data_IF_362466937457
#
_entry.id   IF_362466937457
#
_cell.length_a   1.000
_cell.length_b   1.000
_cell.length_c   1.000
_cell.angle_alpha   90.00
_cell.angle_beta   90.00
_cell.angle_gamma   90.00
#
_symmetry.space_group_name_H-M   'P 1'
#
loop_
_entity.id
_entity.type
_entity.pdbx_description
1 polymer ?
#
# COMPACT_ATOMS: atom_id res chain seq x y z
N UNK A 1 -14.57 -17.27 2.14
CA UNK A 1 -14.96 -15.88 1.14
C UNK A 1 -13.51 -15.66 0.66
N UNK A 2 -13.45 -15.00 -0.68
CA UNK A 2 -12.84 -14.79 -1.77
C UNK A 2 -13.11 -12.70 -2.05
N UNK A 3 -12.16 -12.74 -2.80
CA UNK A 3 -12.12 -11.15 -4.00
C UNK A 3 -12.59 -11.59 -5.25
N UNK A 4 -14.10 -11.65 -5.00
CA UNK A 4 -15.06 -11.63 -6.04
C UNK A 4 -16.17 -11.11 -6.63
N UNK A 5 -15.97 -10.20 -7.75
CA UNK A 5 -16.79 -9.05 -7.88
C UNK A 5 -18.60 -10.06 -8.48
N UNK A 6 -18.34 -11.21 -8.89
CA UNK A 6 -19.79 -11.59 -9.10
C UNK A 6 -20.83 -12.10 -7.90
N UNK A 7 -19.61 -12.43 -6.78
CA UNK A 7 -20.24 -12.91 -5.90
C UNK A 7 -20.84 -11.85 -4.74
N UNK A 8 -20.14 -10.70 -4.59
CA UNK A 8 -20.60 -9.31 -3.86
C UNK A 8 -21.69 -8.88 -4.74
N UNK A 9 -21.31 -8.70 -6.04
CA UNK A 9 -22.60 -8.00 -7.26
C UNK A 9 -24.19 -8.75 -7.05
N UNK A 10 -23.94 -10.49 -7.10
CA UNK A 10 -25.25 -11.10 -6.63
C UNK A 10 -25.61 -10.72 -5.10
N UNK A 11 -24.97 -10.48 -4.56
CA UNK A 11 -25.98 -9.83 -2.87
C UNK A 11 -26.00 -8.74 -2.92
N UNK A 12 -25.39 -8.06 -3.67
CA UNK A 12 -25.71 -6.19 -3.83
C UNK A 12 -26.94 -6.52 -4.22
N UNK A 13 -27.02 -7.08 -5.44
CA UNK A 13 -28.66 -6.67 -6.42
C UNK A 13 -30.03 -7.05 -5.71
N UNK A 14 -29.75 -8.16 -4.69
CA UNK A 14 -30.64 -8.83 -3.68
C UNK A 14 -31.35 -7.62 -2.83
N UNK A 15 -30.23 -7.35 -2.14
CA UNK A 15 -30.29 -5.87 -1.39
C UNK A 15 -30.71 -4.96 -1.88
N UNK A 16 -30.76 -4.52 -3.02
CA UNK A 16 -31.58 -3.12 -4.04
C UNK A 16 -32.34 -3.52 -4.58
N UNK A 17 -33.43 -4.49 -4.87
CA UNK A 17 -34.71 -4.45 -4.86
C UNK A 17 -35.17 -4.09 -3.79
N UNK A 18 -35.06 -4.45 -2.20
CA UNK A 18 -35.66 -3.64 -1.33
C UNK A 18 -34.79 -2.40 -1.02
N UNK A 19 -33.87 -2.74 -1.52
CA UNK A 19 -33.32 -0.94 -1.08
C UNK A 19 -32.57 -0.38 -1.42
N UNK A 20 -33.00 0.11 -2.90
CA UNK A 20 -32.15 0.55 -4.51
C UNK A 20 -31.37 1.60 -4.07
N UNK A 21 -30.85 2.25 -3.29
CA UNK A 21 -29.91 3.19 -2.88
C UNK A 21 -28.84 2.87 -2.03
N UNK A 22 -28.53 1.45 -1.39
CA UNK A 22 -28.11 0.53 -0.74
C UNK A 22 -26.41 0.51 -0.99
N UNK A 23 -25.59 1.09 -0.10
CA UNK A 23 -23.94 1.19 -0.47
C UNK A 23 -23.28 0.10 0.31
N UNK A 24 -22.26 -0.01 -0.21
CA UNK A 24 -21.19 -1.10 0.57
C UNK A 24 -19.95 -0.21 0.77
N UNK A 25 -19.43 -1.11 2.27
CA UNK A 25 -18.25 -0.57 3.07
C UNK A 25 -17.61 -1.95 2.23
N UNK A 26 -16.43 -1.92 1.92
CA UNK A 26 -15.89 -3.53 1.63
C UNK A 26 -14.33 -3.37 2.00
N UNK A 27 -14.34 -4.53 2.60
CA UNK A 27 -12.62 -4.78 3.06
C UNK A 27 -11.73 -5.93 2.13
N UNK A 28 -10.49 -4.89 1.76
CA UNK A 28 -9.81 -5.65 0.40
C UNK A 28 -8.76 -6.19 1.42
N UNK A 29 -9.25 -7.42 2.22
CA UNK A 29 -8.75 -8.07 3.24
C UNK A 29 -7.22 -8.38 3.01
N UNK A 30 -6.16 -8.21 3.60
CA UNK A 30 -4.58 -8.29 3.57
C UNK A 30 -4.63 -10.03 4.06
N UNK A 31 -5.62 -10.53 4.68
CA UNK A 31 -5.34 -12.18 5.06
C UNK A 31 -5.75 -12.84 3.60
N UNK A 32 -6.67 -12.61 2.01
CA UNK A 32 -6.35 -12.98 1.04
C UNK A 32 -4.85 -13.26 0.27
N UNK A 33 -5.06 -14.17 0.59
CA UNK A 33 -3.77 -14.35 -1.24
C UNK A 33 -4.34 -13.71 -2.77
N UNK A 34 -4.27 -12.58 -2.48
CA UNK A 34 -4.72 -12.26 -4.03
C UNK A 34 -4.47 -12.26 -5.46
N UNK A 35 -3.13 -12.60 -5.26
CA UNK A 35 -2.30 -13.04 -6.80
C UNK A 35 -3.33 -14.72 -6.95
N UNK A 36 -3.08 -15.69 -5.86
CA UNK A 36 -3.45 -17.05 -6.43
C UNK A 36 -4.96 -16.65 -6.22
N UNK A 37 -5.91 -16.33 -5.80
CA UNK A 37 -7.43 -15.99 -5.94
C UNK A 37 -7.59 -15.43 -6.99
N UNK A 38 -6.69 -14.00 -8.43
CA UNK A 38 -7.02 -13.90 -9.31
C UNK A 38 -6.50 -14.52 -10.39
N UNK A 39 -5.45 -15.31 -10.28
CA UNK A 39 -4.73 -16.29 -11.01
C UNK A 39 -5.75 -17.62 -11.42
N UNK A 40 -6.32 -17.92 -9.97
CA UNK A 40 -7.19 -19.06 -10.18
C UNK A 40 -8.72 -18.62 -10.94
N UNK A 41 -9.21 -17.56 -10.71
CA UNK A 41 -10.04 -16.88 -11.39
C UNK A 41 -9.94 -16.54 -12.61
N UNK A 42 -8.94 -16.13 -13.44
CA UNK A 42 -8.66 -16.18 -14.95
C UNK A 42 -8.36 -17.81 -15.17
N UNK A 43 -7.42 -18.57 -14.93
CA UNK A 43 -7.92 -19.60 -15.24
C UNK A 43 -8.95 -20.17 -15.11
N UNK A 44 -9.98 -20.45 -14.08
CA UNK A 44 -11.43 -20.80 -14.37
C UNK A 44 -12.27 -19.88 -15.91
N UNK A 45 -11.98 -18.54 -15.60
CA UNK A 45 -12.43 -18.03 -16.91
C UNK A 45 -12.06 -18.41 -18.07
N UNK A 46 -11.05 -18.74 -18.39
CA UNK A 46 -10.01 -19.01 -19.67
C UNK A 46 -10.70 -20.47 -20.07
N UNK A 47 -10.76 -21.14 -19.17
CA UNK A 47 -10.95 -22.84 -19.53
C UNK A 47 -12.38 -22.59 -20.14
N UNK A 48 -13.46 -22.08 -19.21
CA UNK A 48 -14.67 -21.82 -19.78
C UNK A 48 -14.73 -21.30 -20.61
N UNK A 49 -13.70 -20.30 -21.56
CA UNK A 49 -13.77 -19.79 -22.50
C UNK A 49 -13.01 -20.62 -23.50
N UNK A 50 -13.00 -21.77 -23.12
CA UNK A 50 -12.46 -22.46 -24.25
C UNK A 50 -10.66 -22.48 -24.60
N UNK A 51 -10.03 -21.36 -23.74
CA UNK A 51 -8.88 -21.01 -24.08
C UNK A 51 -7.66 -22.32 -23.98
N UNK A 52 -6.75 -22.85 -23.78
CA UNK A 52 -5.67 -23.65 -23.96
C UNK A 52 -5.16 -22.75 -22.40
N UNK A 53 -5.39 -24.26 -21.53
CA UNK A 53 -4.74 -24.03 -20.26
C UNK A 53 -4.05 -24.80 -19.58
N UNK A 54 -3.40 -25.56 -21.03
CA UNK A 54 -2.93 -27.36 -20.23
C UNK A 54 -0.90 -26.58 -20.00
N UNK A 55 -0.41 -25.43 -20.45
CA UNK A 55 0.43 -24.71 -19.59
C UNK A 55 0.50 -24.60 -18.08
N UNK A 56 -0.58 -24.64 -17.52
CA UNK A 56 -0.94 -24.03 -16.54
C UNK A 56 -1.39 -25.30 -15.35
N UNK A 57 -0.47 -25.06 -14.16
CA UNK A 57 -1.30 -26.33 -13.09
C UNK A 57 -2.35 -25.03 -12.28
N UNK A 58 -3.27 -25.51 -12.24
CA UNK A 58 -3.94 -24.92 -11.23
C UNK A 58 -3.56 -24.74 -9.57
N UNK A 59 -3.04 -25.51 -9.34
CA UNK A 59 -2.51 -25.76 -7.56
C UNK A 59 -1.57 -25.17 -7.61
N UNK A 60 -0.78 -24.37 -8.46
CA UNK A 60 0.85 -23.99 -8.40
C UNK A 60 0.59 -23.26 -9.12
N UNK A 61 -0.63 -22.09 -9.56
CA UNK A 61 -0.68 -20.49 -9.88
C UNK A 61 0.34 -19.86 -9.06
N UNK A 62 0.66 -19.71 -7.78
CA UNK A 62 1.55 -18.98 -7.00
C UNK A 62 2.60 -18.58 -7.49
N UNK A 63 3.55 -19.96 -8.11
CA UNK A 63 4.70 -19.86 -8.57
C UNK A 63 5.57 -18.98 -9.71
N UNK A 64 6.19 -18.28 -9.31
CA UNK A 64 7.49 -17.50 -9.72
C UNK A 64 7.47 -18.05 -11.00
N UNK A 65 7.18 -18.91 -11.62
CA UNK A 65 7.52 -19.12 -13.02
C UNK A 65 6.67 -18.75 -13.97
N UNK A 66 5.49 -18.54 -13.27
CA UNK A 66 4.37 -17.80 -13.92
C UNK A 66 4.29 -16.28 -14.01
N UNK A 67 5.12 -15.87 -13.67
CA UNK A 67 5.06 -14.20 -13.37
C UNK A 67 5.38 -13.70 -14.33
N UNK A 68 5.95 -13.98 -15.66
CA UNK A 68 5.79 -13.63 -16.58
C UNK A 68 4.52 -14.08 -18.12
N UNK A 69 3.68 -14.87 -17.59
CA UNK A 69 3.05 -15.36 -18.07
C UNK A 69 1.56 -14.44 -18.53
N UNK A 70 0.88 -14.42 -19.81
CA UNK A 70 -0.18 -14.16 -20.05
C UNK A 70 -0.91 -14.10 -19.24
N UNK A 71 -1.42 -15.39 -18.62
CA UNK A 71 -2.42 -15.57 -17.25
C UNK A 71 -1.94 -14.33 -15.95
N UNK A 72 -0.77 -14.47 -15.63
CA UNK A 72 -0.30 -13.53 -14.76
C UNK A 72 -0.72 -12.39 -14.90
N UNK A 73 -0.58 -11.31 -16.48
CA UNK A 73 -0.50 -10.10 -16.84
C UNK A 73 -2.40 -9.98 -16.74
N UNK A 74 -2.90 -10.70 -16.89
CA UNK A 74 -4.64 -10.49 -16.92
C UNK A 74 -4.70 -10.87 -15.23
N UNK A 75 -4.36 -11.26 -14.39
CA UNK A 75 -4.51 -11.58 -13.37
C UNK A 75 -4.72 -9.97 -12.28
N UNK A 76 -3.10 -9.70 -12.73
CA UNK A 76 -2.63 -8.54 -12.33
C UNK A 76 -3.41 -6.90 -13.06
N UNK A 77 -3.69 -7.28 -14.15
CA UNK A 77 -4.93 -6.13 -14.86
C UNK A 77 -6.06 -6.15 -14.02
N UNK A 78 -6.82 -7.49 -13.50
CA UNK A 78 -8.09 -7.69 -13.09
C UNK A 78 -8.36 -7.33 -11.32
N UNK A 79 -6.52 -6.98 -10.22
CA UNK A 79 -6.27 -7.02 -9.47
C UNK A 79 -6.78 -5.09 -9.43
N UNK A 80 -6.04 -4.72 -10.23
CA UNK A 80 -5.23 -3.85 -10.72
C UNK A 80 -6.90 -2.53 -10.78
N UNK A 81 -7.81 -3.04 -11.39
CA UNK A 81 -8.99 -2.92 -11.90
C UNK A 81 -10.15 -3.21 -10.37
N UNK A 82 -10.03 -4.56 -9.82
CA UNK A 82 -10.92 -4.79 -8.99
C UNK A 82 -11.43 -3.32 -8.01
N UNK A 83 -11.07 -2.75 -7.07
CA UNK A 83 -11.61 -1.76 -6.60
C UNK A 83 -12.87 -0.39 -7.60
N UNK A 84 -12.73 -0.37 -8.76
CA UNK A 84 -13.30 0.36 -9.66
C UNK A 84 -14.33 -0.34 -9.97
N UNK A 85 -13.97 -1.84 -10.35
CA UNK A 85 -15.32 -2.62 -11.21
C UNK A 85 -15.61 -2.99 -10.37
N UNK A 86 -15.93 -3.52 -9.20
CA UNK A 86 -16.99 -3.81 -7.96
C UNK A 86 -17.33 -2.39 -7.36
N UNK A 87 -16.84 -1.15 -7.52
CA UNK A 87 -18.03 -0.12 -7.55
C UNK A 87 -18.86 -0.05 -8.45
N UNK A 88 -18.35 -0.42 -9.50
CA UNK A 88 -18.97 -0.21 -10.55
C UNK A 88 -20.11 -1.00 -10.41
N UNK A 89 -20.37 -2.51 -10.93
CA UNK A 89 -20.83 -3.83 -10.55
C UNK A 89 -21.41 -4.05 -9.22
N UNK A 90 -20.92 -3.74 -8.23
CA UNK A 90 -21.34 -3.99 -6.93
C UNK A 90 -21.81 -3.10 -6.32
N UNK A 91 -22.07 -2.18 -6.65
CA UNK A 91 -22.28 -1.08 -5.14
C UNK A 91 -21.23 -0.33 -4.18
N UNK A 92 -19.98 -1.12 -4.42
CA UNK A 92 -18.85 -0.29 -3.32
C UNK A 92 -18.83 0.78 -3.31
N UNK A 93 -18.86 1.39 -2.22
CA UNK A 93 -18.95 2.63 -2.31
C UNK A 93 -17.65 3.32 -1.40
N UNK A 94 -17.50 2.29 -0.69
CA UNK A 94 -15.98 2.51 0.25
C UNK A 94 -15.48 1.45 0.29
N UNK A 95 -13.36 1.67 -0.13
CA UNK A 95 -12.73 0.20 -0.03
C UNK A 95 -11.83 1.27 1.17
N UNK A 96 -11.57 -0.41 1.92
CA UNK A 96 -9.84 -0.09 2.73
C UNK A 96 -9.28 -1.20 3.06
N UNK A 97 -8.35 -1.44 3.27
CA UNK A 97 -7.45 -2.51 3.45
C UNK A 97 -7.24 -2.16 5.27
N UNK A 98 -8.00 -3.53 6.28
CA UNK A 98 -7.77 -3.74 7.52
C UNK A 98 -6.65 -3.00 7.97
N UNK A 99 -5.53 -3.60 8.10
CA UNK A 99 -4.22 -3.79 8.85
C UNK A 99 -3.32 -3.36 7.65
N UNK A 100 -3.50 -2.79 6.62
CA UNK A 100 -1.77 -2.35 5.71
C UNK A 100 -0.79 -2.01 6.38
N UNK A 101 -0.82 -0.74 7.52
CA UNK A 101 0.25 -0.49 8.20
C UNK A 101 1.18 -1.67 9.15
N UNK A 102 0.24 -2.48 9.79
CA UNK A 102 0.78 -3.57 10.36
C UNK A 102 1.92 -4.25 9.00
N UNK A 103 1.56 -4.83 8.03
CA UNK A 103 2.22 -5.16 7.20
C UNK A 103 3.56 -4.64 6.71
N UNK A 104 3.24 -3.25 6.56
CA UNK A 104 4.27 -2.12 5.25
C UNK A 104 4.80 -1.66 6.96
N UNK A 105 5.12 -1.60 8.23
CA UNK A 105 5.57 -1.09 9.05
C UNK A 105 6.40 -2.62 9.63
N UNK A 106 6.08 -3.45 9.71
CA UNK A 106 6.97 -4.99 10.06
C UNK A 106 7.57 -5.28 8.64
N UNK A 107 7.31 -5.06 7.05
CA UNK A 107 8.00 -5.72 6.28
C UNK A 107 9.10 -4.50 5.96
N UNK A 108 9.04 -2.86 6.21
CA UNK A 108 9.96 -2.00 6.59
C UNK A 108 10.74 -2.04 7.33
N UNK A 109 10.83 -2.77 8.61
CA UNK A 109 11.51 -3.10 9.66
C UNK A 109 12.59 -4.02 9.44
N UNK A 110 12.11 -5.30 8.90
CA UNK A 110 12.69 -6.51 8.97
C UNK A 110 13.88 -6.17 7.15
N UNK A 111 13.20 -5.41 6.36
CA UNK A 111 14.20 -5.11 5.02
C UNK A 111 15.43 -3.85 5.31
N UNK A 112 15.05 -3.07 6.67
CA UNK A 112 16.05 -2.13 7.33
C UNK A 112 16.84 -3.39 8.44
N UNK A 113 16.36 -4.43 9.01
CA UNK A 113 17.16 -4.34 10.25
C UNK A 113 18.68 -5.67 9.34
N UNK A 114 18.04 -6.10 8.18
CA UNK A 114 18.55 -7.28 7.49
C UNK A 114 19.97 -6.49 6.41
N UNK A 115 19.44 -5.46 5.94
CA UNK A 115 20.81 -4.32 5.18
C UNK A 115 21.60 -3.67 6.57
N UNK A 116 21.16 -3.24 7.34
CA UNK A 116 21.61 -2.71 8.62
C UNK A 116 23.14 -3.35 9.45
N UNK A 117 22.55 -4.46 10.15
CA UNK A 117 22.71 -5.48 10.55
C UNK A 117 23.75 -6.08 9.76
N UNK A 118 23.89 -6.01 8.37
CA UNK A 118 24.64 -7.28 7.54
C UNK A 118 25.53 -5.89 6.86
N UNK A 119 25.68 -6.79 5.80
CA UNK A 119 27.20 -6.29 5.16
C UNK A 119 27.02 -4.98 4.68
N UNK A 120 25.62 -4.14 4.44
CA UNK A 120 25.55 -2.80 3.82
C UNK A 120 25.67 -1.92 4.96
N UNK A 121 25.52 -2.16 6.33
CA UNK A 121 25.74 -1.01 7.17
C UNK A 121 24.56 0.46 7.20
N UNK A 122 25.23 1.68 7.74
CA UNK A 122 24.91 2.86 7.23
C UNK A 122 23.95 3.10 5.62
N UNK A 123 24.64 1.98 4.91
CA UNK A 123 24.50 2.30 2.95
C UNK A 123 22.85 2.06 3.27
N UNK A 124 22.35 0.79 3.86
CA UNK A 124 21.36 0.01 4.33
C UNK A 124 20.52 1.31 4.29
N UNK A 125 20.29 1.94 5.37
CA UNK A 125 19.56 3.15 6.08
C UNK A 125 19.69 4.48 4.39
N UNK A 126 20.99 4.63 4.49
CA UNK A 126 21.05 5.91 3.50
C UNK A 126 20.24 5.92 2.02
N UNK A 127 20.91 4.61 1.26
CA UNK A 127 20.05 4.37 0.27
C UNK A 127 18.87 3.56 0.03
N UNK A 128 17.99 3.14 1.22
CA UNK A 128 16.74 3.00 1.25
C UNK A 128 15.85 3.79 1.44
N UNK A 129 16.03 4.57 2.79
CA UNK A 129 15.09 5.47 3.52
C UNK A 129 15.77 6.90 3.23
N UNK A 130 16.84 7.53 3.42
CA UNK A 130 16.54 9.20 3.28
C UNK A 130 16.98 9.37 2.49
N UNK A 131 17.89 8.83 0.89
CA UNK A 131 17.71 8.93 0.00
C UNK A 131 16.18 9.13 -0.94
N UNK A 132 15.34 7.87 -0.59
CA UNK A 132 13.87 7.67 -0.84
C UNK A 132 13.30 9.04 -0.55
N UNK A 133 13.42 9.16 0.70
CA UNK A 133 12.46 10.28 1.27
C UNK A 133 12.79 11.76 0.69
N UNK A 134 14.06 11.96 0.70
CA UNK A 134 14.26 13.32 -0.23
C UNK A 134 14.07 12.85 -1.63
N UNK A 135 14.29 12.44 -2.83
CA UNK A 135 13.83 12.00 -3.58
C UNK A 135 12.47 12.46 -4.12
N UNK A 136 11.52 12.20 -3.04
CA UNK A 136 10.25 11.81 -3.18
C UNK A 136 9.38 13.01 -2.41
N UNK A 137 10.18 13.78 -1.80
CA UNK A 137 9.79 14.92 -1.39
C UNK A 137 8.87 15.01 -0.10
N UNK A 138 9.42 13.44 0.56
CA UNK A 138 8.76 13.24 1.81
C UNK A 138 9.15 13.99 3.65
N UNK A 139 8.44 14.61 3.97
CA UNK A 139 8.80 15.68 4.98
C UNK A 139 9.27 15.28 6.06
N UNK A 140 9.03 13.78 6.16
CA UNK A 140 9.75 12.72 7.40
C UNK A 140 11.32 13.08 7.99
N UNK A 141 12.13 13.53 6.54
CA UNK A 141 13.62 14.02 6.18
C UNK A 141 13.74 14.72 7.61
N UNK A 142 12.87 15.86 7.29
CA UNK A 142 12.98 16.95 8.60
C UNK A 142 12.08 16.18 9.25
N UNK A 143 12.66 15.17 10.87
CA UNK A 143 11.82 14.38 11.68
C UNK A 143 11.52 15.95 12.80
N UNK A 144 12.71 16.65 13.26
CA UNK A 144 12.13 17.85 13.86
C UNK A 144 10.86 18.37 14.18
N UNK A 145 10.72 19.41 12.31
CA UNK A 145 9.89 19.54 12.28
C UNK A 145 8.59 18.86 12.15
N UNK A 146 8.22 17.88 11.62
CA UNK A 146 7.39 17.14 11.47
C UNK A 146 6.74 16.66 13.39
N UNK A 147 7.83 16.78 14.38
CA UNK A 147 7.32 16.73 15.48
C UNK A 147 7.10 17.65 16.31
N UNK A 148 7.18 19.00 15.45
CA UNK A 148 6.79 20.05 15.70
C UNK A 148 7.38 21.17 16.38
N UNK A 149 8.87 20.83 16.59
CA UNK A 149 9.90 21.76 17.09
C UNK A 149 9.27 22.76 16.97
N UNK A 150 9.09 23.72 15.41
CA UNK A 150 8.79 24.72 15.16
C UNK A 150 8.26 25.63 15.42
N UNK A 151 6.93 25.15 15.88
CA UNK A 151 5.53 25.00 16.02
C UNK A 151 6.04 25.43 17.68
N UNK A 152 7.09 24.44 18.70
CA UNK A 152 7.45 25.17 20.23
C UNK A 152 8.22 26.08 20.31
N UNK A 153 9.09 26.05 19.01
CA UNK A 153 10.37 27.79 19.27
C UNK A 153 9.53 28.77 19.04
N UNK A 154 8.16 29.06 17.83
CA UNK A 154 7.59 30.23 17.61
C UNK A 154 6.83 30.46 18.76
N UNK A 155 6.52 29.44 19.69
CA UNK A 155 5.68 29.49 21.00
C UNK A 155 6.83 30.37 21.96
N UNK A 156 7.74 29.96 22.02
CA UNK A 156 8.85 30.29 22.76
C UNK A 156 9.04 31.54 22.69
N UNK A 157 9.12 31.89 21.26
CA UNK A 157 9.43 33.43 21.03
C UNK A 157 8.50 34.56 21.07
N UNK A 158 7.14 33.61 20.77
CA UNK A 158 5.83 35.19 21.31
C UNK A 158 5.98 35.43 23.00
N UNK A 159 6.45 33.87 23.82
CA UNK A 159 6.20 34.53 25.53
C UNK A 159 7.94 35.03 25.41
N UNK A 160 9.15 34.73 24.96
CA UNK A 160 10.22 34.91 25.78
C UNK A 160 10.69 35.85 24.80
N UNK A 161 10.84 36.58 23.60
CA UNK A 161 11.61 37.23 23.00
C UNK A 161 12.80 36.67 22.48
N UNK A 162 13.56 37.47 22.42
CA UNK A 162 15.11 37.07 22.38
C UNK A 162 15.72 36.05 23.11
N UNK A 163 15.33 35.97 24.29
CA UNK A 163 15.29 35.15 25.32
C UNK A 163 15.05 33.45 25.42
N UNK A 164 13.89 33.35 24.48
CA UNK A 164 13.76 32.38 23.76
C UNK A 164 14.82 31.11 23.39
N UNK A 165 14.85 30.15 24.09
CA UNK A 165 15.36 28.76 23.99
C UNK A 165 15.01 27.95 22.95
N UNK A 166 15.33 28.21 21.78
CA UNK A 166 15.10 27.49 20.25
C UNK A 166 15.71 26.20 20.30
N UNK A 167 15.16 25.35 19.28
CA UNK A 167 16.21 24.17 18.63
C UNK A 167 16.13 24.42 17.75
N UNK A 168 15.98 25.34 16.85
CA UNK A 168 16.60 25.46 15.88
C UNK A 168 17.61 26.68 16.02
N UNK A 169 18.55 27.01 15.34
CA UNK A 169 20.28 27.64 15.34
C UNK A 169 20.49 27.28 14.34
N UNK A 170 22.04 27.59 13.97
CA UNK A 170 23.11 27.32 13.50
C UNK A 170 23.29 25.73 13.35
N UNK A 171 23.41 25.53 14.65
CA UNK A 171 23.78 23.76 14.55
C UNK A 171 22.56 22.62 14.51
N UNK A 172 21.26 23.39 14.05
CA UNK A 172 20.31 22.50 14.00
C UNK A 172 20.49 21.70 12.58
N UNK A 173 20.31 19.98 12.40
CA UNK A 173 20.73 19.06 11.90
C UNK A 173 19.43 19.02 10.61
N UNK A 174 18.29 20.12 10.83
CA UNK A 174 18.03 20.20 9.87
C UNK A 174 18.38 21.20 8.54
N UNK A 175 19.27 21.61 9.04
CA UNK A 175 20.36 22.32 8.01
C UNK A 175 20.74 22.18 6.80
N UNK A 176 21.37 20.76 7.26
CA UNK A 176 22.38 19.91 6.48
C UNK A 176 21.13 19.44 4.70
N UNK A 177 19.57 19.99 5.06
CA UNK A 177 18.53 19.29 4.30
C UNK A 177 17.66 20.70 3.91
N UNK A 178 18.71 21.58 4.36
CA UNK A 178 17.90 22.98 3.17
C UNK A 178 17.70 22.99 1.96
N UNK A 179 18.87 22.51 0.68
CA UNK A 179 18.61 22.79 -0.41
C UNK A 179 18.30 21.58 -1.06
N UNK A 180 17.85 20.54 -0.39
CA UNK A 180 17.57 19.48 -0.88
C UNK A 180 15.61 19.03 -0.95
#
# INVERSE_FOLDING_TARGET
EKPHIGQIGGMVNRIREVIPNAKLVYNNSPSFNWTLNFRQQVYDAWEAEGRDVSAYDRATLMSVTYDASELAAEADERIRTFQADSSREAGIFHHLITLPTYHTAALSTDNLAKRYFGDDGMLGYVKNVQREEIRQGIACVKHQNMAGSDIGDDHKEYFAGDAALKAAGEDNTMNQFAEV
#
